data_IF_179250052936
#
_entry.id   IF_179250052936
#
_cell.length_a   1.000
_cell.length_b   1.000
_cell.length_c   1.000
_cell.angle_alpha   90.00
_cell.angle_beta   90.00
_cell.angle_gamma   90.00
#
_symmetry.space_group_name_H-M   'P 1'
#
loop_
_entity.id
_entity.type
_entity.pdbx_description
1 polymer ?
#
# COMPACT_ATOMS: atom_id res chain seq x y z
N UNK A 1 -2.44 -24.23 16.36
CA UNK A 1 -1.98 -23.04 16.35
C UNK A 1 -3.11 -21.94 16.14
N UNK A 2 -3.12 -21.27 16.88
CA UNK A 2 -4.38 -20.11 16.83
C UNK A 2 -4.03 -18.67 16.24
N UNK A 3 -4.70 -18.10 15.29
CA UNK A 3 -4.32 -16.91 14.86
C UNK A 3 -5.83 -16.06 14.36
N UNK A 4 -5.63 -14.71 14.43
CA UNK A 4 -7.01 -13.74 14.38
C UNK A 4 -6.54 -13.15 12.99
N UNK A 5 -7.94 -12.86 12.61
CA UNK A 5 -7.87 -12.58 11.06
C UNK A 5 -9.23 -11.40 10.80
N UNK A 6 -9.50 -10.46 10.28
CA UNK A 6 -10.48 -9.35 9.95
C UNK A 6 -10.42 -9.28 8.57
N UNK A 7 -11.41 -9.13 7.57
CA UNK A 7 -10.72 -8.96 6.18
C UNK A 7 -12.45 -8.28 5.70
N UNK A 8 -12.82 -7.15 5.05
CA UNK A 8 -13.34 -6.81 4.47
C UNK A 8 -13.56 -7.43 2.51
N UNK A 9 -15.11 -8.12 2.57
CA UNK A 9 -15.26 -8.59 1.39
C UNK A 9 -16.26 -8.10 0.34
N UNK A 10 -15.55 -7.44 -0.80
CA UNK A 10 -17.31 -7.18 -1.70
C UNK A 10 -17.41 -7.83 -2.62
N UNK A 11 -18.69 -9.04 -2.61
CA UNK A 11 -19.20 -9.25 -4.00
C UNK A 11 -19.57 -8.06 -4.89
N UNK A 12 -18.89 -8.19 -6.30
CA UNK A 12 -19.09 -7.38 -7.15
C UNK A 12 -20.89 -7.03 -7.05
N UNK A 13 -21.87 -6.15 -8.03
CA UNK A 13 -22.76 -6.25 -8.12
C UNK A 13 -23.25 -7.06 -9.47
N UNK A 14 -24.64 -7.96 -8.30
CA UNK A 14 -24.99 -8.65 -8.78
C UNK A 14 -26.08 -8.23 -9.95
N UNK A 15 -25.59 -7.77 -11.38
CA UNK A 15 -26.79 -7.27 -12.06
C UNK A 15 -27.89 -8.00 -12.43
N UNK A 16 -27.81 -9.62 -12.27
CA UNK A 16 -29.27 -10.16 -12.49
C UNK A 16 -29.98 -10.87 -11.90
N UNK A 17 -30.12 -10.22 -10.74
CA UNK A 17 -30.31 -10.94 -9.58
C UNK A 17 -30.62 -11.87 -8.76
N UNK A 18 -29.73 -12.95 -8.93
CA UNK A 18 -29.73 -14.44 -8.83
C UNK A 18 -29.17 -14.96 -7.81
N UNK A 19 -28.23 -13.78 -7.14
CA UNK A 19 -27.98 -14.07 -5.79
C UNK A 19 -26.31 -15.20 -6.07
N UNK A 20 -25.39 -14.37 -7.27
CA UNK A 20 -24.19 -14.66 -7.94
C UNK A 20 -23.83 -13.49 -8.18
N UNK A 21 -22.37 -13.65 -8.28
CA UNK A 21 -21.40 -12.74 -8.95
C UNK A 21 -20.20 -13.41 -9.29
N UNK A 22 -19.45 -13.22 -10.38
CA UNK A 22 -18.89 -14.03 -10.59
C UNK A 22 -17.54 -13.95 -10.11
N UNK A 23 -16.79 -13.10 -9.21
CA UNK A 23 -15.82 -12.77 -8.39
C UNK A 23 -15.91 -11.69 -7.37
N UNK A 24 -15.19 -11.24 -6.65
CA UNK A 24 -15.23 -10.67 -5.22
C UNK A 24 -14.31 -9.82 -5.26
N UNK A 25 -14.17 -8.79 -4.68
CA UNK A 25 -13.12 -7.88 -4.09
C UNK A 25 -12.33 -8.20 -3.17
N UNK A 26 -11.16 -8.71 -2.11
CA UNK A 26 -11.07 -8.82 -0.89
C UNK A 26 -9.93 -7.52 -0.73
N UNK A 27 -10.51 -6.94 0.16
CA UNK A 27 -8.87 -6.07 0.51
C UNK A 27 -8.38 -5.80 1.36
N UNK A 28 -7.61 -5.15 2.29
CA UNK A 28 -6.58 -5.31 2.85
C UNK A 28 -7.01 -6.68 3.75
N UNK A 29 -6.15 -7.10 4.43
CA UNK A 29 -6.44 -8.68 5.54
C UNK A 29 -5.55 -8.35 6.75
N UNK A 30 -6.64 -7.74 8.17
CA UNK A 30 -5.57 -7.34 9.30
C UNK A 30 -5.54 -9.01 10.19
N UNK A 31 -4.07 -9.43 10.59
CA UNK A 31 -3.86 -10.12 10.64
C UNK A 31 -2.50 -10.18 12.44
N UNK A 32 -3.28 -11.06 13.24
CA UNK A 32 -2.26 -11.48 14.50
C UNK A 32 -0.89 -11.76 13.66
N UNK A 33 0.43 -10.95 14.01
CA UNK A 33 1.84 -11.21 13.61
C UNK A 33 2.27 -12.57 14.38
N UNK A 34 1.77 -13.22 14.70
CA UNK A 34 2.31 -14.36 15.91
C UNK A 34 2.68 -15.72 15.15
N UNK A 35 1.67 -15.74 13.58
CA UNK A 35 2.04 -17.15 12.75
C UNK A 35 2.85 -16.72 11.50
N UNK A 36 3.48 -16.80 10.97
CA UNK A 36 4.53 -16.82 10.13
C UNK A 36 3.81 -17.67 9.09
N UNK A 37 3.03 -18.83 8.99
CA UNK A 37 2.80 -20.14 8.13
C UNK A 37 1.91 -18.89 7.54
N UNK A 38 0.91 -18.53 8.55
CA UNK A 38 -0.19 -17.75 7.92
C UNK A 38 -0.16 -16.90 7.21
N UNK A 39 0.89 -15.85 7.94
CA UNK A 39 1.17 -14.54 7.44
C UNK A 39 1.57 -14.66 6.06
N UNK A 40 2.62 -15.88 5.44
CA UNK A 40 3.22 -16.28 4.26
C UNK A 40 1.87 -16.45 3.52
N UNK A 41 1.21 -17.48 4.17
CA UNK A 41 -0.33 -18.03 2.86
C UNK A 41 -1.39 -16.80 2.64
N UNK A 42 -1.50 -15.89 3.86
CA UNK A 42 -2.35 -14.54 3.45
C UNK A 42 -1.67 -13.73 2.47
N UNK A 43 -0.60 -13.59 2.90
CA UNK A 43 0.28 -12.44 1.80
C UNK A 43 0.63 -13.25 0.05
N UNK A 44 -0.18 -14.54 -0.37
CA UNK A 44 -0.64 -14.80 -1.37
C UNK A 44 -1.91 -13.99 -1.86
N UNK A 45 -2.34 -13.33 -2.23
CA UNK A 45 -3.03 -12.98 -2.93
C UNK A 45 -3.63 -11.56 -2.25
N UNK A 46 -3.24 -11.48 -0.85
CA UNK A 46 -4.23 -10.10 -0.16
C UNK A 46 -2.95 -9.59 0.87
N UNK A 47 -3.51 -8.21 0.77
CA UNK A 47 -2.51 -7.18 1.37
C UNK A 47 -2.90 -7.64 2.62
N UNK A 48 -1.50 -7.70 3.01
CA UNK A 48 -1.59 -8.50 4.60
C UNK A 48 -1.21 -6.87 5.68
N UNK A 49 -1.72 -6.72 6.82
CA UNK A 49 -0.94 -5.64 7.67
C UNK A 49 -1.44 -6.33 8.80
N UNK A 50 0.11 -6.11 9.32
CA UNK A 50 -0.04 -6.66 11.17
C UNK A 50 -0.94 -5.96 11.98
N UNK A 51 -1.85 -6.54 13.11
CA UNK A 51 -2.34 -5.71 13.65
C UNK A 51 -2.46 -6.89 14.61
N UNK A 52 -3.00 -5.51 16.40
CA UNK A 52 -3.16 -6.39 17.18
C UNK A 52 -4.96 -6.55 17.33
N UNK A 53 -5.25 -7.82 18.38
CA UNK A 53 -6.59 -7.77 19.06
C UNK A 53 -6.82 -7.58 20.24
N UNK A 54 -7.80 -7.17 20.63
CA UNK A 54 -8.24 -6.72 22.18
C UNK A 54 -8.04 -7.77 22.90
N UNK A 55 -8.88 -9.01 22.50
CA UNK A 55 -8.85 -10.38 22.79
C UNK A 55 -7.93 -11.37 21.91
N UNK A 56 -6.99 -11.56 22.43
CA UNK A 56 -5.67 -12.22 21.67
C UNK A 56 -6.37 -13.81 21.53
N UNK A 57 -6.51 -14.15 20.34
CA UNK A 57 -7.12 -15.54 20.11
C UNK A 57 -8.39 -16.00 20.18
N UNK A 58 -8.70 -14.57 20.51
CA UNK A 58 -10.61 -15.24 20.63
C UNK A 58 -11.64 -14.45 20.14
N UNK A 59 -11.53 -14.62 18.66
CA UNK A 59 -13.02 -13.81 17.84
C UNK A 59 -14.37 -13.64 18.67
N UNK A 60 -14.59 -14.38 19.15
CA UNK A 60 -16.33 -14.59 20.39
C UNK A 60 -16.42 -14.40 21.34
N UNK A 61 -15.32 -13.54 21.82
CA UNK A 61 -14.89 -12.69 23.14
C UNK A 61 -16.37 -12.11 23.58
N UNK A 62 -16.75 -12.13 24.81
CA UNK A 62 -18.30 -11.78 25.32
C UNK A 62 -17.69 -10.61 26.24
N UNK A 63 -18.31 -9.43 25.72
CA UNK A 63 -18.46 -7.95 26.38
C UNK A 63 -18.93 -7.81 27.67
N UNK A 64 -19.40 -9.00 28.30
CA UNK A 64 -19.98 -8.89 29.80
C UNK A 64 -21.74 -8.82 29.76
N UNK A 65 -22.00 -8.27 28.77
CA UNK A 65 -23.38 -8.05 28.08
C UNK A 65 -24.09 -8.79 27.75
N UNK A 66 -23.74 -10.38 27.47
CA UNK A 66 -24.22 -11.20 26.68
C UNK A 66 -24.00 -10.73 24.85
N UNK A 67 -23.40 -10.36 24.76
CA UNK A 67 -22.60 -9.74 23.07
C UNK A 67 -21.30 -10.31 22.73
N UNK A 68 -21.12 -10.67 21.70
CA UNK A 68 -20.12 -11.20 20.84
C UNK A 68 -19.00 -9.69 20.42
N UNK A 69 -17.78 -9.83 20.50
CA UNK A 69 -16.85 -8.73 19.81
C UNK A 69 -15.77 -9.11 19.34
N UNK A 70 -15.92 -8.63 18.20
CA UNK A 70 -13.98 -8.72 18.06
C UNK A 70 -13.78 -6.73 17.96
N UNK A 71 -12.52 -6.77 18.02
CA UNK A 71 -11.79 -5.62 17.79
C UNK A 71 -10.54 -5.77 17.46
N UNK A 72 -10.43 -5.05 16.61
CA UNK A 72 -8.70 -4.98 15.77
C UNK A 72 -8.04 -3.87 15.45
N UNK A 73 -6.77 -3.41 16.19
CA UNK A 73 -6.19 -2.59 15.83
C UNK A 73 -4.78 -2.59 15.35
N UNK A 74 -4.95 -1.78 13.43
CA UNK A 74 -3.33 -2.31 12.90
C UNK A 74 -2.27 -1.45 13.48
N UNK A 75 -1.14 -1.88 13.00
CA UNK A 75 0.24 -1.18 13.44
C UNK A 75 0.33 0.23 12.81
N UNK A 76 0.35 1.02 13.78
CA UNK A 76 0.64 2.40 13.48
C UNK A 76 -0.98 3.77 13.61
N UNK A 77 -1.93 2.83 14.40
CA UNK A 77 -3.63 3.15 14.48
C UNK A 77 -3.28 3.25 15.80
N UNK A 78 -3.90 4.99 16.50
CA UNK A 78 -4.34 4.94 17.75
C UNK A 78 -5.59 4.83 18.41
N UNK A 79 -6.55 4.22 16.98
CA UNK A 79 -8.17 3.48 17.63
C UNK A 79 -8.24 2.64 17.00
N UNK A 80 -9.26 1.58 17.62
CA UNK A 80 -9.87 0.31 16.60
C UNK A 80 -10.17 0.52 15.18
N UNK A 81 -9.67 -0.21 13.87
CA UNK A 81 -9.34 -0.34 12.89
C UNK A 81 -10.75 -1.00 12.62
N UNK A 82 -10.96 -2.10 12.77
CA UNK A 82 -12.02 -3.02 12.92
C UNK A 82 -12.62 -2.89 14.27
N UNK A 83 -14.22 -2.94 14.28
CA UNK A 83 -14.65 -3.65 16.03
C UNK A 83 -16.20 -4.01 15.26
N UNK A 84 -16.24 -4.82 15.74
CA UNK A 84 -17.67 -5.86 15.38
C UNK A 84 -18.34 -6.30 16.84
N UNK A 85 -19.97 -5.69 16.93
CA UNK A 85 -20.02 -6.34 17.97
C UNK A 85 -21.51 -6.81 17.16
N UNK A 86 -22.16 -8.83 17.76
CA UNK A 86 -22.46 -9.20 17.50
C UNK A 86 -23.63 -9.94 18.51
N UNK A 87 -24.96 -10.05 18.80
CA UNK A 87 -25.72 -11.03 19.17
C UNK A 87 -26.75 -12.02 18.85
N UNK A 88 -26.78 -12.65 19.58
CA UNK A 88 -27.81 -13.96 18.76
C UNK A 88 -29.44 -13.46 18.01
N UNK A 89 -29.71 -13.53 16.98
CA UNK A 89 -31.39 -13.22 16.86
C UNK A 89 -31.93 -14.48 16.02
N UNK A 90 -33.21 -14.31 16.16
CA UNK A 90 -33.98 -15.20 15.61
C UNK A 90 -34.41 -14.93 13.41
N UNK A 91 -33.70 -13.72 13.36
CA UNK A 91 -33.84 -13.16 11.97
C UNK A 91 -32.85 -13.83 11.23
N UNK A 92 -33.60 -14.30 10.06
CA UNK A 92 -32.31 -15.10 9.10
C UNK A 92 -32.93 -14.44 7.85
N UNK A 93 -32.14 -13.57 7.28
CA UNK A 93 -32.58 -12.69 6.16
C UNK A 93 -31.99 -13.07 5.03
N UNK A 94 -30.76 -13.85 4.87
CA UNK A 94 -30.18 -15.09 4.32
C UNK A 94 -29.62 -16.14 4.26
N UNK A 95 -30.38 -17.33 3.16
CA UNK A 95 -29.96 -18.43 3.26
C UNK A 95 -28.51 -19.06 3.69
N UNK A 96 -28.12 -19.71 3.67
CA UNK A 96 -26.80 -20.57 3.74
C UNK A 96 -25.90 -20.20 2.70
N UNK A 97 -27.04 -20.86 1.39
CA UNK A 97 -26.21 -20.70 0.16
C UNK A 97 -25.87 -19.41 -0.24
N UNK A 98 -26.50 -18.62 -0.20
CA UNK A 98 -26.32 -17.02 -0.59
C UNK A 98 -24.61 -16.48 0.60
N UNK A 99 -24.89 -16.81 0.90
CA UNK A 99 -22.71 -16.78 1.89
C UNK A 99 -22.20 -17.77 0.90
N UNK A 100 -22.26 -19.11 1.28
CA UNK A 100 -21.60 -19.91 0.57
C UNK A 100 -20.71 -19.20 -1.74
N UNK A 101 -22.23 -18.55 -1.89
CA UNK A 101 -22.27 -18.25 -3.29
C UNK A 101 -21.22 -17.25 -3.74
N UNK A 102 -21.47 -16.18 -2.50
CA UNK A 102 -20.75 -14.98 -2.50
C UNK A 102 -19.07 -15.25 -1.74
N UNK A 103 -18.69 -15.86 -0.78
CA UNK A 103 -17.73 -16.04 -0.35
C UNK A 103 -16.63 -17.30 -0.71
N UNK A 104 -17.35 -18.05 -1.76
CA UNK A 104 -16.22 -19.07 -2.37
C UNK A 104 -15.90 -18.53 -3.70
N UNK A 105 -15.97 -17.50 -3.93
CA UNK A 105 -15.88 -16.61 -5.66
C UNK A 105 -14.12 -16.45 -5.51
N UNK A 106 -14.04 -16.56 -7.25
CA UNK A 106 -12.52 -15.91 -7.48
C UNK A 106 -12.33 -14.43 -6.52
N UNK A 107 -11.48 -14.58 -6.16
CA UNK A 107 -10.70 -13.11 -5.66
C UNK A 107 -9.85 -12.58 -6.50
N UNK A 108 -10.20 -10.82 -6.83
CA UNK A 108 -9.00 -10.07 -7.43
C UNK A 108 -7.87 -9.54 -7.22
N UNK A 109 -7.78 -10.24 -5.65
CA UNK A 109 -6.64 -9.57 -5.12
C UNK A 109 -4.95 -10.03 -5.71
N UNK A 110 -4.04 -9.44 -6.56
CA UNK A 110 -3.42 -9.75 -7.57
C UNK A 110 -1.97 -9.99 -6.30
N UNK A 111 -1.25 -11.22 -7.15
CA UNK A 111 -0.16 -11.37 -7.44
C UNK A 111 0.14 -13.05 -7.51
N UNK A 112 0.13 -13.55 -8.72
CA UNK A 112 0.46 -14.84 -9.61
C UNK A 112 -0.77 -15.75 -9.60
N UNK A 113 -0.38 -16.26 -10.83
CA UNK A 113 -1.52 -17.36 -10.38
C UNK A 113 -1.25 -18.65 -9.74
N UNK A 114 -0.94 -18.29 -8.32
CA UNK A 114 -0.79 -19.17 -7.65
C UNK A 114 -2.27 -20.11 -6.85
N UNK A 115 -3.27 -19.32 -6.38
CA UNK A 115 -4.22 -19.49 -5.41
C UNK A 115 -5.35 -19.30 -6.62
N UNK A 116 -6.20 -20.42 -6.64
CA UNK A 116 -7.56 -20.66 -7.24
C UNK A 116 -8.42 -21.43 -6.48
N UNK A 117 -7.89 -21.88 -5.45
CA UNK A 117 -8.76 -23.05 -4.08
C UNK A 117 -9.21 -23.01 -3.24
N UNK A 118 -9.01 -21.27 -2.50
CA UNK A 118 -9.50 -20.95 -1.80
C UNK A 118 -11.19 -21.16 -1.27
N UNK A 119 -11.36 -22.17 -1.10
CA UNK A 119 -12.44 -22.70 -0.59
C UNK A 119 -12.81 -22.32 0.70
N UNK A 120 -14.30 -21.62 1.01
CA UNK A 120 -14.33 -21.89 2.44
C UNK A 120 -15.54 -22.97 2.43
N UNK A 121 -15.44 -23.76 3.70
CA UNK A 121 -16.15 -25.47 4.38
C UNK A 121 -17.31 -24.64 4.77
N UNK A 122 -18.65 -25.54 4.26
CA UNK A 122 -20.22 -24.86 5.13
C UNK A 122 -20.51 -26.32 5.46
N UNK A 123 -21.17 -26.43 6.38
CA UNK A 123 -21.78 -27.21 7.21
C UNK A 123 -20.91 -28.66 7.15
N UNK A 124 -19.80 -28.81 7.50
CA UNK A 124 -18.96 -29.48 7.69
C UNK A 124 -18.88 -29.93 9.17
N UNK A 125 -18.29 -31.58 10.09
CA UNK A 125 -18.47 -31.55 11.07
C UNK A 125 -17.90 -30.81 12.41
N UNK A 126 -17.22 -29.95 11.74
CA UNK A 126 -16.60 -28.62 12.74
C UNK A 126 -17.48 -27.87 12.88
N UNK A 127 -18.55 -28.06 12.08
CA UNK A 127 -19.86 -26.43 12.30
C UNK A 127 -21.37 -27.28 12.63
N UNK A 128 -21.05 -28.45 13.18
CA UNK A 128 -22.57 -29.34 13.56
C UNK A 128 -23.13 -29.22 14.57
N UNK A 129 -24.42 -29.52 15.30
CA UNK A 129 -24.42 -30.15 16.64
C UNK A 129 -24.42 -28.61 17.61
N UNK A 130 -23.38 -28.64 18.59
CA UNK A 130 -23.48 -27.73 19.71
C UNK A 130 -22.73 -26.76 18.73
N UNK A 131 -21.79 -26.80 18.22
CA UNK A 131 -20.99 -25.82 17.19
C UNK A 131 -21.59 -25.48 15.97
N UNK A 132 -23.47 -25.81 15.56
CA UNK A 132 -23.97 -25.07 14.69
C UNK A 132 -23.90 -23.67 14.41
N UNK A 133 -23.89 -22.60 13.45
CA UNK A 133 -24.45 -21.82 13.00
C UNK A 133 -25.44 -20.96 13.61
N UNK A 134 -25.52 -19.60 14.33
CA UNK A 134 -26.38 -19.37 15.14
C UNK A 134 -26.64 -17.82 13.86
N UNK A 135 -27.91 -17.60 14.10
CA UNK A 135 -28.12 -15.95 13.45
C UNK A 135 -27.11 -14.96 14.32
N UNK A 136 -27.12 -13.99 13.94
CA UNK A 136 -26.08 -13.19 14.82
C UNK A 136 -27.19 -11.61 13.84
N UNK A 137 -27.01 -10.62 14.59
CA UNK A 137 -27.65 -9.38 14.85
C UNK A 137 -26.54 -8.16 15.27
N UNK A 138 -26.08 -6.87 14.68
CA UNK A 138 -24.92 -6.54 14.79
C UNK A 138 -24.53 -4.76 14.50
N UNK A 139 -23.38 -4.24 14.77
CA UNK A 139 -23.13 -3.63 14.34
C UNK A 139 -21.62 -3.76 13.91
N UNK A 140 -21.11 -3.30 12.78
CA UNK A 140 -19.33 -3.31 12.35
C UNK A 140 -19.31 -1.51 11.86
N UNK A 141 -17.66 -1.40 12.84
CA UNK A 141 -17.25 0.20 12.23
C UNK A 141 -15.89 -0.73 11.88
N UNK A 142 -15.83 0.62 10.61
CA UNK A 142 -14.75 0.19 9.68
C UNK A 142 -14.19 1.77 9.48
N UNK A 143 -12.89 1.66 10.07
CA UNK A 143 -12.23 3.23 9.93
C UNK A 143 -11.06 2.98 8.78
N UNK A 144 -11.73 3.73 7.69
CA UNK A 144 -10.83 2.90 6.55
C UNK A 144 -9.68 4.15 6.21
N UNK A 145 -9.00 4.97 7.23
CA UNK A 145 -8.16 5.53 6.68
C UNK A 145 -6.48 4.87 7.23
N UNK A 146 -6.69 4.20 7.93
CA UNK A 146 -5.32 2.98 7.95
C UNK A 146 -5.16 2.25 6.79
N UNK A 147 -6.52 1.93 6.59
CA UNK A 147 -6.31 0.66 5.67
C UNK A 147 -6.44 1.30 3.90
N UNK A 148 -6.70 2.24 3.13
CA UNK A 148 -6.61 2.68 2.17
C UNK A 148 -5.54 3.50 1.60
N UNK A 149 -5.15 4.55 2.35
CA UNK A 149 -4.00 5.22 2.13
C UNK A 149 -2.38 4.89 2.98
N UNK A 150 -1.47 4.46 2.14
CA UNK A 150 -0.48 4.05 2.49
C UNK A 150 0.74 5.08 2.47
N UNK A 151 1.25 5.78 4.62
CA UNK A 151 1.52 6.52 4.81
C UNK A 151 2.94 6.05 5.36
N UNK A 152 3.91 6.24 4.89
CA UNK A 152 5.18 5.35 5.70
C UNK A 152 5.18 6.77 7.18
N UNK A 153 4.69 5.72 8.23
CA UNK A 153 4.93 6.59 9.49
C UNK A 153 6.37 6.55 10.17
N UNK A 154 7.48 5.89 9.77
CA UNK A 154 9.01 6.31 9.79
C UNK A 154 9.65 7.71 8.94
N UNK A 155 8.46 8.35 7.83
CA UNK A 155 8.97 8.67 7.15
C UNK A 155 8.98 10.55 7.76
N UNK A 156 9.60 11.58 7.52
CA UNK A 156 9.42 12.96 8.49
C UNK A 156 8.95 13.86 7.44
N UNK A 157 7.79 14.54 7.87
CA UNK A 157 7.59 15.88 7.26
C UNK A 157 8.45 17.19 7.84
N UNK A 158 9.28 16.87 8.14
CA UNK A 158 10.36 18.04 8.25
C UNK A 158 11.52 17.59 7.55
N UNK A 159 12.28 18.92 6.98
CA UNK A 159 13.56 19.26 5.95
C UNK A 159 14.51 18.43 6.57
N UNK A 160 15.00 17.72 5.50
CA UNK A 160 16.22 16.85 5.61
C UNK A 160 17.12 17.36 6.50
N UNK A 161 17.86 16.24 7.28
CA UNK A 161 19.03 16.71 7.95
C UNK A 161 20.20 16.85 7.27
N UNK A 162 21.65 17.18 7.42
CA UNK A 162 22.40 17.92 7.00
C UNK A 162 23.13 16.26 6.91
N UNK A 163 22.85 14.99 6.72
CA UNK A 163 23.04 13.92 6.77
C UNK A 163 23.31 12.89 5.46
N UNK A 164 24.34 11.52 6.27
CA UNK A 164 24.41 11.25 4.76
C UNK A 164 23.14 9.95 4.74
N UNK A 165 22.10 10.03 3.34
CA UNK A 165 21.15 9.02 2.91
C UNK A 165 21.78 8.03 1.93
N UNK A 166 21.94 6.69 2.80
CA UNK A 166 22.58 5.56 2.16
C UNK A 166 21.20 4.48 1.81
N UNK A 167 21.37 4.09 0.42
CA UNK A 167 20.43 3.15 0.29
C UNK A 167 21.36 1.89 -0.93
N UNK A 168 21.78 0.89 0.21
CA UNK A 168 22.49 -0.05 -0.29
C UNK A 168 21.85 -0.92 -1.12
N UNK A 169 22.54 -1.02 -2.85
CA UNK A 169 22.11 -1.22 -3.71
C UNK A 169 20.29 -1.42 -4.25
N UNK A 170 20.30 -0.15 -4.04
CA UNK A 170 18.55 0.37 -4.24
C UNK A 170 19.24 0.08 -6.36
N UNK A 171 19.74 -0.10 -6.85
CA UNK A 171 19.87 0.10 -8.63
C UNK A 171 20.07 -1.56 -9.05
N UNK A 172 20.59 -2.48 -7.77
CA UNK A 172 20.66 -3.52 -8.28
C UNK A 172 19.15 -4.88 -8.69
N UNK A 173 19.90 -5.39 -9.45
CA UNK A 173 19.02 -6.04 -10.47
C UNK A 173 18.03 -7.12 -9.69
N UNK A 174 18.14 -7.40 -8.17
CA UNK A 174 18.04 -8.04 -6.96
C UNK A 174 16.51 -7.75 -6.47
N UNK A 175 15.25 -7.79 -7.08
CA UNK A 175 13.70 -7.48 -7.23
C UNK A 175 13.48 -7.29 -5.15
N UNK A 176 12.95 -5.74 -5.44
CA UNK A 176 12.64 -5.34 -4.24
C UNK A 176 11.84 -4.54 -3.79
N UNK A 177 11.33 -3.85 -4.90
CA UNK A 177 10.29 -2.98 -4.24
C UNK A 177 8.69 -2.59 -3.98
N UNK A 178 8.47 -3.92 -4.51
CA UNK A 178 7.21 -4.40 -4.28
C UNK A 178 5.64 -3.47 -4.12
N UNK A 179 5.55 -2.20 -4.62
CA UNK A 179 4.96 -1.07 -4.21
C UNK A 179 5.25 -0.61 -5.97
N UNK A 180 3.41 -0.16 -5.96
CA UNK A 180 3.67 0.86 -7.39
C UNK A 180 4.64 2.52 -7.53
N UNK A 181 4.19 3.13 -6.07
CA UNK A 181 5.04 4.07 -5.92
C UNK A 181 5.97 4.35 -4.69
N UNK A 182 6.16 4.56 -3.85
CA UNK A 182 6.88 5.00 -2.99
C UNK A 182 8.30 5.90 -2.21
N UNK A 183 7.71 6.47 -1.50
CA UNK A 183 9.02 7.98 -1.48
C UNK A 183 9.96 7.00 -0.78
N UNK A 184 11.37 7.65 -1.04
CA UNK A 184 12.45 6.59 -0.53
C UNK A 184 13.23 8.18 0.46
N UNK A 185 13.00 8.94 -0.27
CA UNK A 185 13.69 10.69 0.57
C UNK A 185 13.03 11.89 0.00
N UNK A 186 12.67 13.17 0.37
CA UNK A 186 12.72 14.14 0.37
C UNK A 186 13.37 15.24 1.06
N UNK A 187 14.32 15.64 -0.55
CA UNK A 187 15.16 16.78 -0.33
C UNK A 187 15.22 17.91 -0.47
N UNK A 188 15.25 19.30 -0.19
CA UNK A 188 15.06 20.59 -0.59
C UNK A 188 14.88 20.79 -1.72
N UNK A 189 15.42 20.53 -2.47
CA UNK A 189 15.40 20.36 -4.19
C UNK A 189 15.18 19.52 -5.15
N UNK A 190 14.89 18.30 -4.19
CA UNK A 190 14.26 16.84 -5.30
C UNK A 190 14.39 15.55 -4.24
N UNK A 191 13.30 14.97 -5.35
CA UNK A 191 12.41 14.02 -4.25
C UNK A 191 12.89 12.26 -4.97
N UNK A 192 13.17 11.22 -4.13
CA UNK A 192 13.98 10.24 -4.58
C UNK A 192 12.64 8.87 -4.64
N UNK A 193 12.40 8.40 -5.21
CA UNK A 193 11.05 7.35 -5.32
C UNK A 193 11.31 6.60 -5.99
N UNK A 194 11.21 5.27 -5.02
CA UNK A 194 10.97 4.07 -6.10
C UNK A 194 9.41 4.06 -6.76
N UNK A 195 9.94 2.39 -7.85
CA UNK A 195 8.47 2.17 -8.26
C UNK A 195 8.82 0.60 -8.90
N UNK A 196 7.36 -0.12 -8.83
CA UNK A 196 7.52 -1.25 -9.65
C UNK A 196 5.72 -0.96 -10.64
N UNK A 197 5.98 -1.34 -11.87
CA UNK A 197 4.85 -1.15 -12.43
C UNK A 197 4.55 -2.59 -13.03
N UNK A 198 3.47 -3.39 -12.99
CA UNK A 198 3.45 -4.77 -13.32
C UNK A 198 3.11 -5.50 -14.68
N UNK A 199 3.01 -6.51 -14.79
CA UNK A 199 3.28 -7.02 -15.67
C UNK A 199 2.15 -6.55 -17.23
N UNK A 200 2.35 -5.77 -18.01
CA UNK A 200 1.25 -4.68 -19.39
C UNK A 200 0.88 -3.80 -18.66
N UNK A 201 1.47 -3.07 -17.15
CA UNK A 201 0.95 -2.13 -16.39
C UNK A 201 1.50 -0.98 -17.45
N UNK A 202 1.26 0.52 -17.07
CA UNK A 202 1.88 1.52 -16.89
C UNK A 202 1.94 2.72 -15.74
N UNK A 203 2.37 3.78 -16.05
CA UNK A 203 3.06 4.91 -14.93
C UNK A 203 1.40 5.59 -14.55
N UNK A 204 0.86 5.98 -16.47
CA UNK A 204 -0.33 7.29 -16.17
C UNK A 204 0.21 7.99 -17.55
N UNK A 205 -0.65 8.60 -18.02
CA UNK A 205 -0.47 9.98 -18.95
C UNK A 205 -0.11 11.06 -18.13
N UNK A 206 0.94 11.48 -18.35
CA UNK A 206 1.47 12.86 -17.35
C UNK A 206 2.19 13.72 -17.65
N UNK A 207 1.67 14.92 -16.71
CA UNK A 207 2.80 15.87 -17.19
C UNK A 207 2.66 17.11 -15.85
N UNK A 208 4.29 16.93 -15.82
CA UNK A 208 4.14 17.77 -13.98
C UNK A 208 5.36 18.65 -14.24
N UNK A 209 4.71 19.63 -13.53
CA UNK A 209 5.63 21.27 -13.38
C UNK A 209 6.71 21.01 -13.48
N UNK A 210 7.81 19.61 -13.00
CA UNK A 210 9.14 19.52 -12.31
C UNK A 210 9.57 18.71 -13.46
N UNK A 211 11.21 18.89 -13.14
CA UNK A 211 11.98 17.83 -14.17
C UNK A 211 12.10 16.28 -13.28
N UNK A 212 11.90 15.22 -14.20
CA UNK A 212 11.75 14.31 -13.96
C UNK A 212 13.09 13.09 -14.05
N UNK A 213 14.14 12.33 -13.60
CA UNK A 213 14.94 11.88 -14.07
C UNK A 213 14.40 9.74 -13.77
N UNK A 214 14.48 9.00 -14.80
CA UNK A 214 13.61 7.93 -14.61
C UNK A 214 15.10 7.01 -14.87
N UNK A 215 15.24 6.22 -13.74
CA UNK A 215 16.46 5.08 -14.01
C UNK A 215 15.78 3.58 -13.75
N UNK A 216 16.20 2.84 -14.86
CA UNK A 216 15.54 1.62 -15.03
C UNK A 216 16.27 0.97 -14.44
N UNK A 217 16.27 -0.26 -13.10
CA UNK A 217 16.81 -0.95 -12.28
C UNK A 217 16.65 -2.55 -12.98
N UNK A 218 14.94 -2.49 -13.24
CA UNK A 218 14.96 -4.30 -13.88
C UNK A 218 13.89 -3.97 -15.00
N UNK A 219 13.49 -5.21 -15.67
CA UNK A 219 12.29 -5.27 -16.37
C UNK A 219 12.29 -4.58 -18.13
N UNK A 220 11.40 -4.28 -18.76
CA UNK A 220 11.46 -3.75 -19.92
C UNK A 220 10.04 -2.74 -20.26
N UNK A 221 10.57 -1.97 -21.35
CA UNK A 221 9.16 -1.27 -20.47
C UNK A 221 8.83 0.43 -22.43
N UNK A 222 8.40 0.67 -22.41
CA UNK A 222 8.34 1.48 -23.42
C UNK A 222 8.25 2.89 -22.97
N UNK A 223 9.06 4.25 -23.07
CA UNK A 223 8.62 5.71 -22.41
C UNK A 223 8.24 6.06 -24.01
N UNK A 224 7.06 6.92 -24.04
CA UNK A 224 6.59 8.16 -24.71
C UNK A 224 6.79 9.18 -24.32
N UNK A 225 7.63 9.88 -25.17
CA UNK A 225 7.83 11.41 -24.33
C UNK A 225 7.39 12.57 -25.32
N UNK A 226 6.63 13.30 -25.12
CA UNK A 226 6.28 14.54 -26.58
C UNK A 226 5.71 13.97 -27.71
N UNK A 227 5.42 12.62 -27.41
CA UNK A 227 4.82 12.06 -28.41
C UNK A 227 5.83 10.79 -29.03
N UNK A 228 7.35 10.95 -28.66
CA UNK A 228 8.15 10.33 -29.70
C UNK A 228 8.40 8.66 -28.48
N UNK A 229 8.03 7.47 -29.04
CA UNK A 229 8.24 6.37 -28.60
C UNK A 229 9.92 5.78 -28.52
N UNK A 230 10.16 5.06 -27.16
CA UNK A 230 11.45 4.66 -27.15
C UNK A 230 11.34 3.66 -25.87
N UNK A 231 12.10 2.47 -27.01
CA UNK A 231 12.55 0.81 -25.85
C UNK A 231 13.24 1.75 -24.96
N UNK A 232 12.82 1.01 -23.17
CA UNK A 232 13.43 1.54 -22.22
C UNK A 232 14.13 -0.36 -21.44
N UNK A 233 15.36 -0.46 -21.49
CA UNK A 233 15.62 -1.37 -20.01
C UNK A 233 16.33 -1.36 -18.70
N UNK A 234 16.68 -2.12 -17.93
CA UNK A 234 17.82 -2.04 -17.15
C UNK A 234 18.80 -1.65 -17.88
N UNK A 235 19.33 -0.27 -16.63
CA UNK A 235 20.74 0.27 -16.58
C UNK A 235 20.31 1.51 -17.80
N UNK A 236 18.94 1.50 -17.81
CA UNK A 236 18.55 2.78 -19.15
C UNK A 236 18.35 4.15 -18.48
N UNK A 237 19.22 5.31 -18.48
CA UNK A 237 17.97 6.45 -18.23
C UNK A 237 17.40 7.54 -18.64
N UNK A 238 16.53 8.14 -18.70
CA UNK A 238 15.40 8.84 -19.29
C UNK A 238 14.85 10.11 -18.70
N UNK A 239 15.56 11.46 -19.14
CA UNK A 239 15.25 12.21 -18.71
C UNK A 239 13.42 13.33 -19.40
N UNK A 240 13.47 13.61 -18.83
CA UNK A 240 11.11 14.51 -18.98
C UNK A 240 11.55 15.59 -18.47
N UNK A 241 11.88 16.61 -19.03
CA UNK A 241 11.54 17.90 -18.59
C UNK A 241 10.30 18.75 -18.34
N UNK A 242 10.62 19.39 -17.43
CA UNK A 242 9.12 20.23 -17.08
C UNK A 242 8.38 20.38 -17.81
N UNK A 243 7.06 20.21 -17.41
CA UNK A 243 5.75 20.60 -18.78
C UNK A 243 5.67 19.35 -19.80
N UNK A 244 6.70 18.82 -19.92
CA UNK A 244 6.43 17.78 -21.24
C UNK A 244 5.33 16.28 -20.84
N UNK A 245 5.01 16.23 -21.45
CA UNK A 245 3.68 14.74 -21.75
C UNK A 245 4.64 13.91 -21.48
N UNK A 246 4.37 12.61 -20.95
CA UNK A 246 5.50 11.58 -20.49
C UNK A 246 4.50 10.36 -20.21
N UNK A 247 4.26 9.11 -20.89
CA UNK A 247 4.14 7.65 -20.71
C UNK A 247 5.17 6.64 -20.53
N UNK A 248 4.81 5.88 -19.40
CA UNK A 248 5.89 4.43 -19.23
C UNK A 248 5.25 3.60 -19.00
N UNK A 249 5.24 2.36 -20.14
CA UNK A 249 4.18 1.13 -19.99
C UNK A 249 5.48 0.10 -20.24
N UNK A 250 4.86 -0.98 -18.83
CA UNK A 250 5.72 -2.17 -19.18
C UNK A 250 5.45 -3.16 -20.27
N UNK A 251 6.33 -3.60 -20.93
CA UNK A 251 5.76 -4.32 -22.10
C UNK A 251 6.46 -5.28 -22.07
N UNK A 252 7.02 -6.11 -20.84
CA UNK A 252 7.44 -7.54 -20.42
C UNK A 252 5.80 -8.13 -20.22
N UNK A 253 6.32 -9.42 -20.44
CA UNK A 253 5.33 -10.38 -20.45
C UNK A 253 5.45 -11.27 -18.84
N UNK A 254 6.37 -11.22 -18.29
CA UNK A 254 6.83 -11.53 -17.20
C UNK A 254 7.31 -11.21 -16.12
N UNK A 255 7.67 -9.86 -16.50
CA UNK A 255 8.65 -9.33 -15.43
C UNK A 255 7.93 -7.56 -15.15
N UNK A 256 8.27 -7.60 -13.82
CA UNK A 256 7.68 -6.24 -13.79
C UNK A 256 8.83 -4.93 -14.21
N UNK A 257 8.38 -3.57 -14.30
CA UNK A 257 9.21 -3.18 -15.04
C UNK A 257 9.38 -2.07 -13.61
N UNK A 258 11.02 -2.25 -13.26
CA UNK A 258 11.38 -1.65 -11.97
C UNK A 258 12.03 -0.40 -12.11
N UNK A 259 12.01 0.71 -11.75
CA UNK A 259 12.75 1.84 -11.46
C UNK A 259 12.76 2.92 -10.33
N UNK A 260 13.76 3.32 -10.39
CA UNK A 260 14.21 4.83 -9.57
C UNK A 260 13.89 6.17 -10.19
N UNK A 261 12.87 6.84 -9.59
CA UNK A 261 12.75 8.34 -10.34
C UNK A 261 12.89 9.24 -9.19
N UNK A 262 14.32 10.49 -9.67
CA UNK A 262 14.27 11.56 -9.24
C UNK A 262 13.26 12.88 -9.62
N UNK A 263 12.62 13.38 -9.12
CA UNK A 263 11.42 14.69 -9.21
C UNK A 263 11.96 15.80 -8.66
N UNK A 264 12.05 17.13 -9.21
CA UNK A 264 13.37 18.24 -9.33
C UNK A 264 12.41 19.15 -9.13
N UNK A 265 11.69 19.97 -8.35
CA UNK A 265 11.72 20.06 -6.89
C UNK A 265 10.98 18.51 -6.61
N UNK A 266 10.48 18.21 -5.74
CA UNK A 266 9.97 16.72 -5.01
C UNK A 266 8.09 17.40 -5.27
N UNK A 267 7.49 16.26 -6.12
CA UNK A 267 5.76 16.15 -6.28
C UNK A 267 4.93 15.39 -5.34
N UNK A 268 5.19 14.51 -5.03
CA UNK A 268 4.67 13.95 -3.77
C UNK A 268 4.85 13.91 -2.02
N UNK A 269 4.03 13.41 -1.24
CA UNK A 269 4.03 14.07 -0.19
C UNK A 269 4.77 12.89 0.16
N UNK A 270 6.01 13.23 1.36
CA UNK A 270 7.38 12.87 1.72
C UNK A 270 6.83 11.29 2.54
N UNK A 271 5.53 10.90 2.68
CA UNK A 271 5.07 9.77 3.18
C UNK A 271 4.38 8.63 2.90
N UNK A 272 4.31 9.33 1.27
CA UNK A 272 3.86 8.72 0.13
C UNK A 272 3.94 7.08 -0.42
N UNK A 273 3.13 6.19 -0.23
CA UNK A 273 3.24 4.21 -0.70
C UNK A 273 2.06 4.20 -1.03
N UNK A 274 2.45 3.71 -2.52
CA UNK A 274 1.10 3.77 -3.17
C UNK A 274 1.47 2.20 -3.66
N UNK A 275 0.71 1.18 -3.54
CA UNK A 275 0.74 -0.24 -3.39
C UNK A 275 0.45 -0.63 -4.65
N UNK A 276 -1.18 0.06 -5.45
CA UNK A 276 -1.54 0.10 -6.91
C UNK A 276 -1.67 1.49 -7.25
N UNK A 277 -1.83 1.55 -8.45
CA UNK A 277 -1.62 2.65 -9.46
C UNK A 277 -3.24 3.39 -8.71
N UNK A 278 -3.92 2.38 -8.47
CA UNK A 278 -5.45 2.82 -7.82
C UNK A 278 -5.65 3.96 -6.70
N UNK A 279 -4.10 3.32 -5.80
CA UNK A 279 -4.30 4.27 -4.71
C UNK A 279 -3.68 6.15 -4.35
N UNK A 280 -3.33 6.11 -5.80
CA UNK A 280 -2.40 7.25 -6.27
C UNK A 280 -3.96 8.62 -6.27
N UNK A 281 -4.88 7.52 -7.17
CA UNK A 281 -6.03 9.08 -7.58
C UNK A 281 -7.06 8.97 -5.68
N UNK A 282 -6.65 8.19 -4.93
CA UNK A 282 -7.48 8.38 -3.89
C UNK A 282 -7.33 9.18 -2.57
N UNK A 283 -6.09 10.05 -2.47
CA UNK A 283 -5.48 10.73 -1.67
C UNK A 283 -4.47 11.99 -1.77
N UNK A 284 -4.93 13.09 -0.61
CA UNK A 284 -4.11 13.91 -0.69
C UNK A 284 -2.23 13.96 -0.91
N UNK A 285 -1.58 13.99 -2.10
CA UNK A 285 -0.41 13.29 -2.18
C UNK A 285 0.16 14.64 -3.18
N UNK A 286 0.80 15.83 -1.80
CA UNK A 286 1.07 16.77 -2.14
C UNK A 286 2.89 16.87 -1.80
N UNK A 287 3.49 17.48 -2.42
CA UNK A 287 4.75 17.72 -1.96
C UNK A 287 4.75 19.33 -1.00
N UNK A 288 5.75 18.93 0.12
CA UNK A 288 5.34 20.29 1.06
C UNK A 288 5.90 21.31 0.90
N UNK A 289 5.47 22.52 1.48
CA UNK A 289 5.83 23.79 0.93
C UNK A 289 7.68 24.26 0.58
N UNK A 290 8.43 23.22 1.62
CA UNK A 290 9.79 23.57 1.77
C UNK A 290 10.79 23.07 0.87
N UNK A 291 10.10 22.08 0.14
CA UNK A 291 10.89 21.55 -1.03
C UNK A 291 10.80 22.48 -2.59
N UNK A 292 9.78 22.99 -2.79
CA UNK A 292 9.17 23.73 -3.17
C UNK A 292 10.30 25.54 -3.77
N UNK A 293 10.72 25.73 -2.29
CA UNK A 293 11.85 27.09 -2.56
C UNK A 293 12.81 27.37 -3.14
N UNK A 294 13.42 28.36 -3.22
CA UNK A 294 14.15 28.79 -4.43
C UNK A 294 15.75 28.63 -3.82
N UNK A 295 16.93 28.53 -3.85
CA UNK A 295 18.38 28.44 -3.69
C UNK A 295 18.78 29.79 -2.60
N UNK A 296 17.94 30.85 -3.20
CA UNK A 296 18.05 32.31 -2.51
C UNK A 296 17.22 32.21 -1.34
N UNK A 297 15.85 31.34 -1.25
CA UNK A 297 14.94 31.39 -0.37
C UNK A 297 15.38 30.51 0.93
N UNK A 298 16.21 29.08 0.55
CA UNK A 298 16.86 28.35 1.59
C UNK A 298 17.78 29.11 2.18
N UNK A 299 18.66 29.53 1.65
CA UNK A 299 20.23 30.86 1.84
C UNK A 299 19.42 31.13 3.02
N UNK A 300 18.62 31.79 2.50
CA UNK A 300 17.79 33.13 3.75
C UNK A 300 17.49 32.78 4.60
N UNK A 301 16.70 31.54 4.72
CA UNK A 301 16.18 30.87 6.10
C UNK A 301 17.12 30.01 6.71
N UNK A 302 18.59 29.85 6.25
CA UNK A 302 19.80 29.44 6.81
C UNK A 302 19.57 27.60 6.62
N UNK A 303 18.61 27.07 5.83
CA UNK A 303 18.51 25.92 5.51
C UNK A 303 19.73 25.40 4.80
N UNK A 304 19.91 26.09 3.79
CA UNK A 304 21.22 25.99 3.21
C UNK A 304 22.26 27.42 3.41
N UNK A 305 23.63 26.84 3.40
CA UNK A 305 25.03 27.75 3.23
C UNK A 305 25.75 26.73 2.55
N UNK A 306 26.57 28.37 1.70
CA UNK A 306 27.31 28.19 0.66
C UNK A 306 28.96 27.39 1.29
N UNK A 307 29.08 27.88 3.14
CA UNK A 307 30.30 27.82 3.56
C UNK A 307 30.16 26.39 4.49
N UNK A 308 29.14 26.02 4.50
CA UNK A 308 28.81 24.62 5.17
C UNK A 308 28.01 24.98 6.26
N UNK A 309 27.88 23.86 7.61
CA UNK A 309 27.18 23.77 8.35
C UNK A 309 27.59 25.03 9.45
N UNK A 310 27.22 25.01 10.89
CA UNK A 310 26.32 23.90 11.44
C UNK A 310 24.98 24.29 11.69
N UNK A 311 23.97 23.60 11.42
CA UNK A 311 22.50 23.76 11.15
C UNK A 311 21.92 23.23 11.91
N UNK A 312 20.63 24.14 12.36
CA UNK A 312 19.63 23.75 13.36
C UNK A 312 19.29 22.47 13.88
N UNK A 313 19.48 21.13 12.71
CA UNK A 313 19.13 20.47 12.30
C UNK A 313 19.66 19.38 12.07
N UNK A 314 20.45 19.31 12.04
CA UNK A 314 21.95 19.03 11.26
C UNK A 314 23.65 19.28 11.50
N UNK A 315 24.22 18.39 11.22
CA UNK A 315 25.98 19.17 11.18
C UNK A 315 26.63 18.36 9.86
N UNK A 316 27.11 19.16 8.94
CA UNK A 316 27.59 18.40 7.82
C UNK A 316 29.41 18.25 7.81
N UNK A 317 29.55 17.94 9.25
CA UNK A 317 31.14 17.26 9.39
C UNK A 317 31.98 18.25 9.38
N UNK A 318 31.73 19.43 8.65
CA UNK A 318 33.08 20.25 8.51
C UNK A 318 33.78 21.50 9.20
N UNK A 319 33.11 21.32 10.25
CA UNK A 319 33.69 22.20 11.74
C UNK A 319 35.03 21.34 12.58
N UNK A 320 34.98 20.01 12.41
CA UNK A 320 36.27 19.32 13.20
C UNK A 320 37.30 19.04 12.39
N UNK A 321 38.11 19.93 11.49
CA UNK A 321 39.19 19.97 10.73
C UNK A 321 39.82 21.13 11.37
N UNK A 322 40.28 21.50 12.15
CA UNK A 322 41.53 22.07 12.98
C UNK A 322 42.63 21.09 13.12
#
# INVERSE_FOLDING_TARGET
MIMQRSSIRFPFIDRLGDGHTSFRYTGPVMLSPNNLVALAGASIGNDIRAGTFKTACDAYANDGHGNTFLEGTGVGSSKADVRGTFRVTSSKPYALNVFKHMTNQPSFSSVGNLCDHYISLYNSSVTKGVHSPVPVEGSVLLSTTPILSGKDSKMSLQPPKHEMVYFKGLTSEVRAFGQFRKVLHTGLYSQLVSMEIPVGGDIGDEVHTVDQVLIFTSGEGKATIAGKDQAVKASDVVVVPAGTQHQFINTSKTQPLELVTVYSPAEHDPKTVHKTKEEEDAGKDEAPEWSQQSKDSNEKNRLVKESGGPYENGDDGRHEKK
#
